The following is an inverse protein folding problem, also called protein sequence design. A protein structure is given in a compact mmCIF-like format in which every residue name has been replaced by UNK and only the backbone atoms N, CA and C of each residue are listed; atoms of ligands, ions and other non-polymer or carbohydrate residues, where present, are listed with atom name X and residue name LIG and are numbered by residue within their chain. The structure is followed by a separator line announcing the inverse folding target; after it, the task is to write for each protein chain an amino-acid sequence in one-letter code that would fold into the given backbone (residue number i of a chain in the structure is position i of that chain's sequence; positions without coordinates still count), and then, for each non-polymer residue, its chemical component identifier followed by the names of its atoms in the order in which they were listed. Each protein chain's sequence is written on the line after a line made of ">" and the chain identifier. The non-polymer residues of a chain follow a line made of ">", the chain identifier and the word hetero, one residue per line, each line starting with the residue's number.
data_IF_728403746381
#
_entry.id   IF_728403746381
#
_cell.length_a   1.000
_cell.length_b   1.000
_cell.length_c   1.000
_cell.angle_alpha   90.00
_cell.angle_beta   90.00
_cell.angle_gamma   90.00
#
_symmetry.space_group_name_H-M   'P 1'
#
loop_
_entity.id
_entity.type
_entity.pdbx_description
1 polymer ?
#
# COMPACT_ATOMS: atom_id res chain seq x y z
N UNK A 1 9.30 -10.59 -10.91
CA UNK A 1 10.84 -9.72 -10.57
C UNK A 1 10.42 -8.90 -11.03
N UNK A 2 9.98 -7.70 -10.75
CA UNK A 2 9.19 -6.99 -10.73
C UNK A 2 10.14 -5.41 -10.51
N UNK A 3 9.41 -4.38 -11.11
CA UNK A 3 10.11 -3.00 -11.46
C UNK A 3 11.19 -2.56 -10.33
N UNK A 4 12.01 -2.81 -9.67
CA UNK A 4 13.17 -1.81 -9.14
C UNK A 4 14.46 -3.25 -9.10
N UNK A 5 14.33 -4.57 -10.15
CA UNK A 5 15.26 -5.26 -10.40
C UNK A 5 16.20 -5.72 -11.35
N UNK A 6 15.52 -5.53 -12.41
CA UNK A 6 15.49 -5.53 -13.53
C UNK A 6 14.65 -4.77 -14.58
N UNK A 7 14.86 -3.22 -14.94
CA UNK A 7 14.48 -2.53 -15.78
C UNK A 7 12.91 -2.72 -15.91
N UNK A 8 12.71 -2.41 -14.73
CA UNK A 8 10.76 -2.24 -14.67
C UNK A 8 9.80 -2.39 -16.27
N UNK A 9 8.58 -3.08 -16.37
CA UNK A 9 7.65 -3.06 -17.01
C UNK A 9 7.89 -1.65 -18.16
N UNK A 10 8.60 -1.46 -19.15
CA UNK A 10 8.12 -0.43 -20.24
C UNK A 10 6.86 -0.10 -20.81
N UNK A 11 6.00 -0.72 -20.63
CA UNK A 11 4.18 -0.66 -20.90
C UNK A 11 3.40 -0.31 -19.21
N UNK A 12 4.12 -1.12 -18.42
CA UNK A 12 3.04 -0.07 -16.98
C UNK A 12 3.68 0.34 -15.96
N UNK A 13 5.22 0.38 -16.02
CA UNK A 13 5.94 1.38 -14.86
C UNK A 13 6.42 2.50 -15.44
N UNK A 14 7.17 2.45 -17.19
CA UNK A 14 7.82 3.27 -17.51
C UNK A 14 7.81 3.65 -19.41
N UNK A 15 8.55 4.14 -20.00
CA UNK A 15 8.48 4.13 -21.43
C UNK A 15 7.40 4.90 -22.42
N UNK A 16 7.57 4.33 -23.66
CA UNK A 16 7.12 6.01 -24.29
C UNK A 16 5.86 5.40 -24.82
N UNK A 17 4.93 4.43 -24.60
CA UNK A 17 4.07 3.75 -24.94
C UNK A 17 2.86 3.89 -23.99
N UNK A 18 3.27 4.03 -22.33
CA UNK A 18 2.70 4.55 -21.11
C UNK A 18 2.99 6.27 -21.23
N UNK A 19 3.79 6.67 -21.43
CA UNK A 19 4.17 8.27 -21.76
C UNK A 19 2.90 8.73 -22.38
N UNK A 20 2.69 8.16 -24.05
CA UNK A 20 1.88 9.08 -25.13
C UNK A 20 0.51 8.29 -24.77
N UNK A 21 0.30 7.32 -23.86
CA UNK A 21 -1.21 7.01 -23.73
C UNK A 21 -1.27 7.65 -22.80
N UNK A 22 -0.76 8.45 -21.77
CA UNK A 22 -1.43 8.94 -20.65
C UNK A 22 -1.17 10.59 -20.58
N UNK A 23 -0.42 10.98 -21.65
CA UNK A 23 -0.11 12.41 -22.32
C UNK A 23 -1.16 13.36 -23.50
N UNK A 24 -1.80 11.80 -24.28
CA UNK A 24 -2.79 12.50 -24.61
C UNK A 24 -4.28 11.73 -24.36
N UNK A 25 -4.16 11.78 -22.98
CA UNK A 25 -5.41 12.11 -22.18
C UNK A 25 -6.60 11.20 -23.38
N UNK A 26 -6.24 9.76 -23.37
CA UNK A 26 -7.47 8.74 -24.47
C UNK A 26 -8.30 8.07 -23.32
N UNK A 27 -7.63 8.77 -21.49
CA UNK A 27 -9.06 8.06 -20.90
C UNK A 27 -8.69 9.37 -19.61
N UNK A 28 -10.12 9.51 -19.39
CA UNK A 28 -10.64 10.36 -17.82
C UNK A 28 -9.71 9.92 -16.84
N UNK A 29 -9.11 8.94 -16.70
CA UNK A 29 -8.77 8.45 -15.14
C UNK A 29 -7.64 7.73 -15.90
N UNK A 30 -6.08 8.16 -15.09
CA UNK A 30 -4.87 7.75 -15.34
C UNK A 30 -4.33 6.36 -15.01
N UNK A 31 -5.46 5.86 -14.34
CA UNK A 31 -5.44 4.38 -13.73
C UNK A 31 -5.62 3.40 -14.80
N UNK A 32 -6.58 4.01 -15.65
CA UNK A 32 -7.13 2.88 -16.10
C UNK A 32 -6.49 2.25 -17.75
N UNK A 33 -5.49 2.98 -17.96
CA UNK A 33 -4.95 1.95 -18.98
C UNK A 33 -3.77 1.43 -18.63
N UNK A 34 -3.24 1.19 -17.02
CA UNK A 34 -2.33 0.64 -16.73
C UNK A 34 -2.86 -0.56 -15.80
N UNK A 35 -4.36 -0.59 -15.42
CA UNK A 35 -4.82 -1.60 -15.41
C UNK A 35 -5.46 -2.43 -16.28
N UNK A 36 -4.89 -2.30 -17.36
CA UNK A 36 -5.25 -3.09 -18.63
C UNK A 36 -4.57 -4.40 -18.97
N UNK A 37 -4.93 -5.21 -19.79
CA UNK A 37 -4.34 -6.42 -19.46
C UNK A 37 -4.00 -6.18 -21.51
N UNK A 38 -2.66 -6.48 -21.62
CA UNK A 38 -2.20 -6.79 -23.06
C UNK A 38 -2.70 -7.96 -23.91
N UNK A 39 -2.73 -8.08 -24.99
CA UNK A 39 -3.80 -9.19 -25.66
C UNK A 39 -2.20 -9.90 -26.46
N UNK A 40 -1.33 -9.36 -26.18
CA UNK A 40 0.08 -10.51 -26.88
C UNK A 40 1.19 -10.03 -26.07
N UNK A 41 2.28 -10.99 -26.33
CA UNK A 41 3.61 -10.79 -25.00
C UNK A 41 3.90 -9.21 -24.82
N UNK A 42 4.95 -8.63 -24.07
CA UNK A 42 5.42 -7.35 -23.97
C UNK A 42 6.05 -7.04 -25.06
N UNK A 43 6.78 -7.70 -25.68
CA UNK A 43 7.67 -7.30 -27.13
C UNK A 43 7.32 -6.76 -27.99
N UNK A 44 5.97 -7.93 -28.38
CA UNK A 44 5.25 -8.11 -29.67
C UNK A 44 4.29 -6.72 -29.54
N UNK A 45 3.80 -6.55 -28.36
CA UNK A 45 2.89 -4.86 -28.06
C UNK A 45 3.46 -4.21 -28.65
N UNK A 46 5.04 -4.02 -27.88
CA UNK A 46 5.84 -2.85 -27.96
C UNK A 46 6.16 -2.93 -29.29
N UNK A 47 6.83 -4.24 -30.11
CA UNK A 47 7.34 -3.77 -31.48
C UNK A 47 5.60 -3.37 -32.29
N UNK A 48 5.01 -3.48 -31.72
CA UNK A 48 3.32 -3.38 -32.59
C UNK A 48 3.04 -1.53 -32.17
N UNK A 49 3.17 -1.20 -30.98
CA UNK A 49 3.53 0.61 -31.12
C UNK A 49 4.79 1.19 -31.59
N UNK A 50 5.55 0.93 -32.00
CA UNK A 50 6.87 1.06 -32.24
C UNK A 50 6.35 1.50 -34.04
N UNK A 51 5.61 0.14 -34.47
CA UNK A 51 5.64 0.61 -35.93
C UNK A 51 4.48 1.19 -36.27
N UNK A 52 3.52 1.38 -34.94
CA UNK A 52 2.19 2.24 -35.52
C UNK A 52 2.70 3.92 -35.34
N UNK A 53 3.46 3.88 -33.82
CA UNK A 53 4.27 5.55 -34.21
C UNK A 53 4.73 5.63 -35.40
N UNK A 54 5.96 4.94 -35.92
CA UNK A 54 6.38 5.48 -37.36
C UNK A 54 5.31 5.58 -37.99
N UNK A 55 4.59 4.91 -38.45
CA UNK A 55 3.10 5.27 -39.23
C UNK A 55 2.74 6.45 -39.35
N UNK A 56 2.23 6.74 -38.24
CA UNK A 56 2.11 8.46 -37.42
C UNK A 56 2.79 9.19 -37.25
N UNK A 57 3.78 8.80 -38.07
CA UNK A 57 5.65 9.92 -37.92
C UNK A 57 5.52 10.01 -36.49
N UNK A 58 5.45 9.85 -34.91
CA UNK A 58 5.35 9.46 -33.81
C UNK A 58 4.60 11.10 -33.33
N UNK A 59 3.30 11.21 -33.98
CA UNK A 59 2.23 11.87 -33.48
C UNK A 59 0.82 11.38 -33.69
N UNK A 60 0.03 10.48 -33.25
CA UNK A 60 -1.09 10.11 -33.70
C UNK A 60 -2.32 11.06 -32.79
N UNK A 61 -3.25 11.14 -33.48
CA UNK A 61 -4.26 11.60 -32.74
C UNK A 61 -5.26 11.16 -31.81
N UNK A 62 -6.11 11.59 -31.23
CA UNK A 62 -6.08 10.92 -29.87
C UNK A 62 -6.89 9.75 -29.94
N UNK A 63 -7.79 9.77 -31.42
CA UNK A 63 -8.89 8.54 -31.60
C UNK A 63 -8.05 7.63 -31.81
N UNK A 64 -7.12 7.84 -33.12
CA UNK A 64 -6.04 6.44 -33.80
C UNK A 64 -5.54 6.21 -32.83
N UNK A 65 -5.03 6.66 -31.40
CA UNK A 65 -3.80 5.82 -29.93
C UNK A 65 -5.24 5.35 -29.51
N UNK A 66 -6.57 5.94 -29.30
CA UNK A 66 -7.56 4.54 -28.49
C UNK A 66 -7.92 3.56 -29.06
N UNK A 67 -8.00 3.73 -30.36
CA UNK A 67 -8.20 2.82 -31.65
C UNK A 67 -7.26 1.59 -31.39
N UNK A 68 -5.96 2.15 -31.36
CA UNK A 68 -4.56 1.09 -31.17
C UNK A 68 -4.78 1.13 -29.60
N UNK A 69 -5.01 1.51 -28.58
CA UNK A 69 -4.96 0.72 -27.42
C UNK A 69 -6.02 -0.31 -27.22
N UNK A 70 -7.68 0.08 -27.90
CA UNK A 70 -8.44 -0.55 -27.69
C UNK A 70 -8.02 -1.91 -28.55
N UNK A 71 -7.62 -2.00 -29.71
CA UNK A 71 -7.47 -3.44 -30.61
C UNK A 71 -6.37 -4.00 -29.94
N UNK A 72 -5.21 -3.49 -28.83
CA UNK A 72 -3.94 -4.40 -27.99
C UNK A 72 -4.49 -4.70 -26.62
N UNK A 73 -5.18 -4.48 -26.09
CA UNK A 73 -5.57 -4.49 -24.71
C UNK A 73 -6.41 -5.23 -24.15
N UNK A 74 -7.04 -5.86 -23.07
CA UNK A 74 -8.32 -5.74 -23.04
C UNK A 74 -9.10 -4.65 -21.85
N UNK A 75 -10.00 -4.81 -21.17
CA UNK A 75 -10.57 -3.17 -20.54
C UNK A 75 -10.15 -3.88 -19.25
N UNK A 76 -10.12 -3.28 -18.24
CA UNK A 76 -9.57 -3.13 -16.89
C UNK A 76 -10.86 -4.31 -16.20
N UNK A 77 -10.25 -5.06 -15.62
CA UNK A 77 -11.07 -5.89 -14.65
C UNK A 77 -11.26 -7.50 -15.64
N UNK A 78 -10.64 -7.35 -16.30
CA UNK A 78 -10.84 -8.82 -17.10
C UNK A 78 -9.79 -9.88 -16.52
N UNK A 79 -9.03 -9.46 -15.67
CA UNK A 79 -8.52 -10.21 -14.71
C UNK A 79 -9.35 -11.32 -13.69
N UNK A 80 -10.72 -10.86 -13.54
CA UNK A 80 -11.34 -11.03 -12.40
C UNK A 80 -12.41 -11.89 -12.94
N UNK A 81 -13.21 -13.08 -12.10
CA UNK A 81 -13.84 -14.00 -12.23
C UNK A 81 -15.18 -13.23 -10.60
N UNK A 82 -16.30 -13.22 -11.42
CA UNK A 82 -17.96 -13.15 -10.40
C UNK A 82 -17.35 -13.88 -9.16
N UNK A 83 -17.28 -13.35 -7.75
CA UNK A 83 -16.70 -14.63 -6.61
C UNK A 83 -17.80 -13.79 -4.80
N UNK A 84 -18.30 -15.13 -4.76
CA UNK A 84 -19.35 -14.59 -3.71
C UNK A 84 -18.46 -15.40 -2.31
N UNK A 85 -17.78 -14.91 -1.31
CA UNK A 85 -17.30 -15.65 -0.21
C UNK A 85 -18.22 -16.67 0.14
N UNK A 86 -17.16 -17.87 0.49
CA UNK A 86 -18.46 -19.25 0.31
C UNK A 86 -18.70 -19.27 2.13
N UNK A 87 -17.76 -18.57 2.78
CA UNK A 87 -18.03 -18.48 4.51
C UNK A 87 -18.91 -17.43 5.03
N UNK A 88 -19.64 -16.30 3.60
CA UNK A 88 -19.93 -15.42 3.71
C UNK A 88 -21.76 -15.48 4.46
N UNK A 89 -22.41 -14.89 6.15
CA UNK A 89 -23.37 -15.28 6.33
C UNK A 89 -24.74 -14.34 6.34
N UNK A 90 -25.61 -14.46 5.78
CA UNK A 90 -26.97 -13.37 5.95
C UNK A 90 -26.79 -12.42 7.35
N UNK A 91 -26.65 -13.39 8.44
CA UNK A 91 -27.17 -12.76 9.93
C UNK A 91 -25.95 -13.74 10.92
N UNK A 92 -24.65 -12.47 10.67
CA UNK A 92 -23.38 -12.51 11.28
C UNK A 92 -24.11 -12.33 12.44
N UNK A 93 -23.47 -13.01 14.17
CA UNK A 93 -23.96 -12.70 15.31
C UNK A 93 -23.77 -11.58 15.81
N UNK A 94 -23.13 -10.63 15.57
CA UNK A 94 -22.97 -9.38 15.99
C UNK A 94 -24.01 -8.27 15.46
N UNK A 95 -25.06 -8.88 14.51
CA UNK A 95 -26.41 -7.63 14.57
C UNK A 95 -27.24 -7.82 15.24
N UNK A 96 -27.04 -9.06 16.32
CA UNK A 96 -27.99 -9.13 16.92
C UNK A 96 -28.02 -8.49 18.44
N UNK A 97 -26.68 -8.01 18.70
CA UNK A 97 -26.03 -6.63 19.66
C UNK A 97 -26.16 -5.51 18.96
N UNK A 98 -26.94 -5.37 18.20
CA UNK A 98 -27.30 -3.88 17.44
C UNK A 98 -29.06 -3.78 17.95
N UNK A 99 -29.23 -2.96 18.94
CA UNK A 99 -30.44 -3.15 19.42
C UNK A 99 -31.38 -2.03 18.74
N UNK A 100 -30.88 -0.80 18.19
CA UNK A 100 -31.48 0.00 17.18
C UNK A 100 -31.39 -0.48 15.81
N UNK A 101 -32.94 -0.29 15.47
CA UNK A 101 -33.49 -1.19 13.83
C UNK A 101 -33.07 -0.48 13.03
N UNK A 102 -32.57 0.54 12.86
CA UNK A 102 -32.17 1.82 11.31
C UNK A 102 -30.71 0.86 11.34
N UNK A 103 -29.78 1.41 12.50
CA UNK A 103 -28.36 0.83 12.77
C UNK A 103 -28.38 -0.64 12.39
N UNK A 104 -29.05 -1.54 12.40
CA UNK A 104 -28.98 -2.82 12.25
C UNK A 104 -29.12 -3.15 11.17
N UNK A 105 -30.10 -2.85 10.13
CA UNK A 105 -30.50 -2.89 8.99
C UNK A 105 -29.44 -2.05 8.27
N UNK A 106 -28.41 -1.22 8.24
CA UNK A 106 -27.60 -0.18 7.85
C UNK A 106 -26.18 -1.29 8.18
N UNK A 107 -26.06 -2.00 9.13
CA UNK A 107 -25.17 -2.89 9.93
C UNK A 107 -25.48 -4.15 8.77
N UNK A 108 -26.43 -4.62 8.07
CA UNK A 108 -26.82 -5.89 7.85
C UNK A 108 -26.66 -5.31 6.23
N UNK A 109 -26.78 -4.20 5.50
CA UNK A 109 -26.29 -3.97 4.19
C UNK A 109 -24.71 -3.84 4.03
N UNK A 110 -24.12 -3.29 5.28
CA UNK A 110 -22.61 -3.50 5.42
C UNK A 110 -22.58 -4.64 5.18
N UNK A 111 -22.79 -5.97 5.94
CA UNK A 111 -22.47 -7.23 5.52
C UNK A 111 -22.79 -7.63 3.93
N UNK A 112 -23.85 -7.34 4.03
CA UNK A 112 -23.64 -7.57 2.07
C UNK A 112 -22.70 -6.62 0.82
N UNK A 113 -22.39 -6.13 1.76
CA UNK A 113 -20.97 -5.37 0.57
C UNK A 113 -20.03 -6.79 0.28
N UNK A 114 -20.00 -7.66 0.88
CA UNK A 114 -18.23 -8.44 0.69
C UNK A 114 -18.63 -9.01 -0.49
N UNK A 115 -20.20 -9.03 -0.75
CA UNK A 115 -20.80 -9.81 -2.20
C UNK A 115 -19.92 -8.88 -3.50
N UNK A 116 -20.06 -7.77 -3.45
CA UNK A 116 -19.75 -6.71 -4.61
C UNK A 116 -18.11 -6.26 -4.61
N UNK A 117 -17.64 -6.30 -3.42
CA UNK A 117 -16.36 -6.38 -3.27
C UNK A 117 -15.28 -7.32 -3.75
N UNK A 118 -16.06 -8.82 -3.39
CA UNK A 118 -14.90 -10.04 -3.64
C UNK A 118 -14.33 -10.06 -5.08
N UNK A 119 -13.49 -10.54 -5.14
CA UNK A 119 -11.79 -10.20 -6.44
C UNK A 119 -11.68 -11.93 -6.64
N UNK A 120 -11.82 -12.81 -7.46
CA UNK A 120 -11.37 -14.14 -7.64
C UNK A 120 -10.62 -14.04 -8.97
N UNK A 121 -9.11 -13.85 -8.99
CA UNK A 121 -8.27 -13.81 -10.46
C UNK A 121 -8.69 -14.76 -11.22
N UNK A 122 -8.55 -14.49 -12.21
CA UNK A 122 -8.70 -16.21 -13.26
C UNK A 122 -7.38 -16.60 -13.44
N UNK A 123 -7.69 -18.02 -13.77
CA UNK A 123 -6.32 -18.90 -13.77
C UNK A 123 -5.18 -17.87 -14.96
N UNK A 124 -5.68 -17.18 -16.22
CA UNK A 124 -4.69 -16.99 -16.71
C UNK A 124 -3.91 -15.84 -16.49
N UNK A 125 -4.05 -14.96 -14.87
CA UNK A 125 -3.40 -14.29 -14.62
C UNK A 125 -1.88 -15.16 -13.83
N UNK A 126 -2.33 -16.00 -13.23
CA UNK A 126 -0.94 -16.58 -13.31
C UNK A 126 -0.11 -17.36 -14.34
N UNK A 127 -0.94 -17.78 -15.29
CA UNK A 127 0.11 -18.36 -16.56
C UNK A 127 0.73 -17.03 -17.13
N UNK A 128 -0.33 -16.54 -17.60
CA UNK A 128 0.32 -14.97 -18.45
C UNK A 128 0.91 -13.83 -17.62
N UNK A 129 1.14 -14.16 -16.54
CA UNK A 129 1.47 -13.09 -15.61
C UNK A 129 2.13 -12.15 -15.88
N UNK A 130 3.71 -11.97 -17.41
CA UNK A 130 4.11 -10.98 -18.08
C UNK A 130 2.83 -9.63 -18.40
N UNK A 131 1.73 -10.16 -18.99
CA UNK A 131 0.50 -9.48 -19.86
C UNK A 131 -0.16 -8.61 -19.08
N UNK A 132 -0.52 -8.76 -17.63
CA UNK A 132 -0.65 -8.21 -16.52
C UNK A 132 0.03 -7.26 -15.74
N UNK A 133 -0.59 -5.78 -14.83
CA UNK A 133 0.12 -5.60 -14.13
C UNK A 133 -0.34 -6.02 -13.05
N UNK A 134 -1.47 -6.72 -12.67
CA UNK A 134 -1.98 -7.31 -11.80
C UNK A 134 -1.22 -8.24 -11.28
N UNK A 135 -0.74 -8.43 -9.72
CA UNK A 135 0.29 -9.62 -8.93
C UNK A 135 -0.44 -10.80 -8.83
N UNK A 136 -0.38 -11.94 -9.49
CA UNK A 136 -0.85 -13.11 -9.11
C UNK A 136 -0.86 -13.65 -7.48
N UNK A 137 -2.27 -13.71 -6.97
CA UNK A 137 -2.39 -14.30 -5.45
C UNK A 137 -3.37 -15.21 -6.02
N UNK A 138 -3.10 -16.46 -5.04
CA UNK A 138 -3.97 -18.12 -5.00
C UNK A 138 -5.08 -17.66 -4.64
N UNK A 139 -5.56 -17.08 -3.56
CA UNK A 139 -6.82 -17.19 -2.51
C UNK A 139 -7.38 -15.61 -3.42
N UNK A 140 -8.98 -15.57 -3.58
CA UNK A 140 -9.43 -14.50 -3.42
C UNK A 140 -9.21 -13.68 -2.46
N UNK A 141 -9.79 -12.35 -2.45
CA UNK A 141 -9.50 -11.08 -2.15
C UNK A 141 -10.91 -10.00 -1.76
N UNK A 142 -11.08 -9.06 -1.15
CA UNK A 142 -11.87 -8.00 -0.86
C UNK A 142 -10.79 -7.21 -1.00
N UNK A 143 -11.85 -6.22 -2.12
CA UNK A 143 -10.71 -4.81 -2.56
C UNK A 143 -11.54 -3.59 -1.52
N UNK A 144 -11.00 -2.41 -1.67
CA UNK A 144 -11.82 -1.58 -0.96
C UNK A 144 -12.88 -1.01 -1.88
N UNK A 145 -12.86 -0.90 -3.56
CA UNK A 145 -13.88 -0.99 -4.03
C UNK A 145 -13.85 0.27 -5.07
N UNK A 146 -15.17 0.49 -6.27
CA UNK A 146 -14.89 1.49 -7.37
C UNK A 146 -13.31 1.06 -8.23
N UNK A 147 -13.06 2.42 -8.13
CA UNK A 147 -11.59 1.85 -9.10
C UNK A 147 -10.11 1.32 -8.40
N UNK A 148 -11.32 0.75 -7.47
CA UNK A 148 -9.60 0.40 -6.94
C UNK A 148 -9.86 -1.29 -6.98
N UNK A 149 -9.48 -2.34 -7.83
CA UNK A 149 -9.41 -3.58 -8.05
C UNK A 149 -9.02 -4.47 -7.38
N UNK A 150 -7.51 -4.43 -7.16
CA UNK A 150 -6.77 -4.63 -6.69
C UNK A 150 -6.42 -5.19 -5.06
N UNK A 151 -5.86 -5.93 -4.29
CA UNK A 151 -5.77 -5.81 -2.52
C UNK A 151 -4.95 -4.68 -2.68
N UNK A 152 -5.56 -3.55 -1.27
CA UNK A 152 -4.41 -2.66 -0.66
C UNK A 152 -3.80 -2.81 0.56
N UNK A 153 -3.01 -2.35 0.82
CA UNK A 153 -2.44 -3.37 1.67
C UNK A 153 -3.08 -2.51 3.57
N UNK A 154 -2.58 -1.36 3.72
CA UNK A 154 -3.51 -1.00 4.92
C UNK A 154 -4.92 -1.15 4.94
N UNK A 155 -5.77 -0.74 3.64
CA UNK A 155 -6.92 -1.07 4.03
C UNK A 155 -7.51 -2.40 4.47
N UNK A 156 -6.87 -3.40 3.60
CA UNK A 156 -7.22 -4.99 4.27
C UNK A 156 -6.88 -5.11 5.59
N UNK A 157 -6.63 -4.01 6.67
CA UNK A 157 -6.43 -4.38 8.11
C UNK A 157 -8.20 -3.90 8.45
N UNK A 158 -8.48 -2.74 7.92
CA UNK A 158 -9.91 -2.63 8.50
C UNK A 158 -10.83 -3.64 7.50
N UNK A 159 -10.87 -4.14 6.68
CA UNK A 159 -11.27 -5.26 5.50
C UNK A 159 -11.33 -6.52 6.54
N UNK A 160 -9.78 -7.01 7.07
CA UNK A 160 -10.06 -7.96 8.28
C UNK A 160 -10.69 -8.00 9.16
N UNK A 161 -10.88 -6.41 9.75
CA UNK A 161 -11.39 -6.52 11.40
C UNK A 161 -12.83 -7.05 11.13
N UNK A 162 -13.70 -5.80 9.73
CA UNK A 162 -14.72 -6.42 9.65
C UNK A 162 -15.50 -7.53 8.82
N UNK A 163 -14.50 -8.55 8.23
CA UNK A 163 -14.85 -9.98 7.62
C UNK A 163 -14.99 -11.02 9.02
N UNK A 164 -13.66 -10.85 10.01
CA UNK A 164 -13.80 -11.31 11.17
C UNK A 164 -15.06 -11.34 12.17
N UNK A 165 -15.53 -9.89 12.03
CA UNK A 165 -16.99 -9.28 12.88
C UNK A 165 -17.97 -10.15 11.96
N UNK A 166 -17.79 -10.63 10.68
CA UNK A 166 -18.95 -11.16 9.49
C UNK A 166 -18.53 -12.73 9.71
N UNK A 167 -17.99 -13.16 10.57
CA UNK A 167 -17.65 -14.52 10.66
C UNK A 167 -17.19 -15.14 9.44
N UNK A 168 -16.74 -14.15 8.93
CA UNK A 168 -15.69 -14.76 7.71
C UNK A 168 -14.32 -15.25 7.73
N UNK A 169 -14.19 -16.54 8.37
CA UNK A 169 -12.66 -16.31 9.22
C UNK A 169 -12.11 -17.18 7.83
N UNK A 170 -12.64 -17.98 6.93
CA UNK A 170 -11.81 -18.88 6.01
C UNK A 170 -11.39 -17.56 4.29
N UNK A 171 -12.43 -16.84 3.89
CA UNK A 171 -12.07 -15.84 3.48
C UNK A 171 -10.68 -14.96 4.40
N UNK A 172 -10.79 -14.65 5.79
CA UNK A 172 -9.76 -14.09 6.21
C UNK A 172 -8.51 -14.66 5.94
N UNK A 173 -8.44 -15.84 6.48
CA UNK A 173 -7.30 -16.72 6.58
C UNK A 173 -6.55 -16.79 4.57
N UNK A 174 -7.45 -16.76 3.84
CA UNK A 174 -7.07 -16.66 2.43
C UNK A 174 -6.48 -15.34 2.14
N UNK A 175 -6.81 -14.53 2.36
CA UNK A 175 -6.40 -13.36 2.23
C UNK A 175 -4.63 -13.12 2.80
N UNK A 176 -5.04 -13.58 4.10
CA UNK A 176 -3.60 -13.76 4.72
C UNK A 176 -2.55 -14.51 4.36
N UNK A 177 -2.90 -15.45 3.63
CA UNK A 177 -2.02 -16.46 3.06
C UNK A 177 -1.55 -15.76 1.93
N UNK A 178 -2.35 -15.32 0.89
CA UNK A 178 -1.90 -14.18 0.33
C UNK A 178 -1.01 -13.24 0.33
N UNK A 179 -0.55 -12.39 1.64
CA UNK A 179 0.10 -11.18 1.93
C UNK A 179 1.24 -11.73 2.04
N UNK A 180 1.57 -12.82 2.95
CA UNK A 180 2.93 -13.60 3.33
C UNK A 180 3.23 -14.31 2.10
N UNK A 181 2.56 -14.79 1.08
CA UNK A 181 3.23 -15.31 -0.38
C UNK A 181 3.74 -13.87 -0.94
N UNK A 182 3.26 -13.04 -0.67
CA UNK A 182 3.86 -11.66 -1.62
C UNK A 182 5.10 -11.19 -0.54
N UNK A 183 5.54 -11.29 0.82
CA UNK A 183 6.35 -10.80 1.68
C UNK A 183 7.30 -12.14 1.08
N UNK A 184 7.33 -13.38 0.81
CA UNK A 184 8.07 -14.16 0.45
C UNK A 184 8.63 -14.09 -1.00
N UNK A 185 7.85 -13.57 -1.95
CA UNK A 185 8.55 -12.97 -3.18
C UNK A 185 9.15 -12.06 -3.46
N UNK A 186 8.61 -11.07 -2.59
CA UNK A 186 9.07 -9.47 -2.60
C UNK A 186 10.01 -9.27 -1.52
N UNK A 187 9.97 -9.22 -0.09
CA UNK A 187 10.79 -8.97 0.54
C UNK A 187 9.00 -8.35 1.78
N UNK A 188 8.31 -7.60 0.74
CA UNK A 188 7.29 -6.76 1.72
C UNK A 188 5.78 -6.95 0.79
N UNK A 189 5.23 -6.30 1.30
CA UNK A 189 3.78 -5.86 0.65
C UNK A 189 3.79 -4.58 0.22
N UNK A 190 3.63 -4.62 -1.47
CA UNK A 190 3.71 -3.62 -1.82
C UNK A 190 2.33 -2.73 -1.57
N UNK A 191 2.19 -1.09 -1.85
CA UNK A 191 1.18 -0.71 -2.08
C UNK A 191 -0.29 -1.48 -2.23
N UNK A 192 -0.55 -1.75 -3.33
CA UNK A 192 -1.44 -2.92 -3.70
C UNK A 192 -0.78 -3.76 -4.51
N UNK A 193 -1.57 -4.73 -5.23
CA UNK A 193 -1.31 -5.50 -5.84
C UNK A 193 -1.22 -5.09 -7.33
N UNK A 194 -0.10 -4.81 -7.65
CA UNK A 194 -0.10 -4.29 -9.01
C UNK A 194 1.79 -4.11 -9.04
N UNK A 195 2.22 -4.18 -10.07
CA UNK A 195 3.31 -4.30 -10.71
C UNK A 195 4.11 -2.98 -10.35
N UNK A 196 3.27 -1.43 -10.56
CA UNK A 196 3.78 -0.21 -10.83
C UNK A 196 4.06 0.04 -9.16
N UNK A 197 3.20 -0.63 -8.22
CA UNK A 197 3.22 -0.15 -6.56
C UNK A 197 4.68 -1.08 -5.97
N UNK A 198 5.80 -1.83 -7.30
CA UNK A 198 6.37 -2.43 -6.00
C UNK A 198 7.51 -1.94 -6.00
N UNK A 199 7.71 -0.77 -5.92
CA UNK A 199 8.43 0.22 -5.46
C UNK A 199 7.92 1.30 -4.03
N UNK A 200 6.87 0.91 -3.86
CA UNK A 200 6.87 1.40 -2.73
C UNK A 200 5.66 0.73 -1.42
N UNK A 201 5.48 0.59 -0.87
CA UNK A 201 4.81 -0.18 0.57
C UNK A 201 3.79 0.73 0.75
N UNK A 202 2.89 0.44 2.08
CA UNK A 202 1.89 1.27 2.67
C UNK A 202 2.28 0.92 4.55
N UNK A 203 1.17 1.97 5.40
CA UNK A 203 1.75 1.21 6.82
C UNK A 203 1.47 0.02 7.10
N UNK A 204 2.30 -0.56 7.54
CA UNK A 204 3.28 -2.20 7.67
C UNK A 204 2.10 -3.13 9.05
N UNK A 205 0.57 -3.15 8.12
CA UNK A 205 -0.41 -4.12 9.30
C UNK A 205 -0.17 -5.18 9.14
N UNK A 206 0.48 -5.75 8.61
CA UNK A 206 0.51 -7.38 8.62
C UNK A 206 0.71 -7.71 9.62
N UNK A 207 1.23 -8.03 10.41
CA UNK A 207 1.60 -8.30 11.79
C UNK A 207 0.24 -8.00 12.69
N UNK A 208 -0.27 -7.05 12.45
CA UNK A 208 -1.49 -6.59 13.11
C UNK A 208 -2.72 -7.19 12.86
N UNK A 209 -2.47 -7.66 11.07
CA UNK A 209 -3.38 -8.57 10.59
C UNK A 209 -3.70 -10.09 11.30
N UNK A 210 -2.76 -10.45 11.32
CA UNK A 210 -2.14 -12.03 11.44
C UNK A 210 -2.67 -11.77 12.97
N UNK A 211 -2.35 -11.07 13.68
CA UNK A 211 -2.75 -10.88 15.31
C UNK A 211 -4.08 -11.10 15.38
N UNK A 212 -4.89 -10.42 15.03
CA UNK A 212 -6.69 -10.04 14.54
C UNK A 212 -6.85 -11.63 14.44
N UNK A 213 -6.49 -12.18 13.57
CA UNK A 213 -6.96 -13.65 12.91
C UNK A 213 -6.87 -14.57 14.11
N UNK A 214 -5.47 -14.59 14.74
CA UNK A 214 -5.19 -15.73 15.56
C UNK A 214 -6.10 -15.36 16.60
N UNK A 215 -6.26 -13.93 17.77
CA UNK A 215 -6.99 -14.01 18.66
C UNK A 215 -8.77 -13.96 18.22
N UNK A 216 -9.16 -14.04 16.84
CA UNK A 216 -10.58 -14.21 17.12
C UNK A 216 -10.53 -15.61 16.95
N UNK A 217 -9.51 -16.89 16.37
CA UNK A 217 -9.87 -18.02 15.77
C UNK A 217 -9.13 -19.05 16.84
N UNK A 218 -8.33 -18.44 17.97
CA UNK A 218 -7.07 -19.50 18.85
C UNK A 218 -6.31 -20.42 18.03
N UNK A 219 -6.25 -19.94 16.69
CA UNK A 219 -5.28 -20.71 15.21
C UNK A 219 -3.80 -20.16 16.04
N UNK A 220 -3.24 -21.04 17.21
CA UNK A 220 -1.79 -20.36 17.37
C UNK A 220 -0.72 -21.31 16.36
N UNK A 221 -1.00 -22.03 15.55
CA UNK A 221 -0.68 -23.11 14.41
C UNK A 221 0.03 -21.80 13.51
N UNK A 222 -1.00 -20.45 13.08
CA UNK A 222 -1.07 -20.32 12.13
C UNK A 222 0.00 -18.62 12.58
N UNK A 223 0.00 -18.94 14.00
CA UNK A 223 0.68 -17.50 14.41
C UNK A 223 2.21 -18.05 13.88
N UNK A 224 2.68 -19.40 14.86
CA UNK A 224 4.05 -20.07 14.35
C UNK A 224 4.42 -19.91 13.25
N UNK A 225 3.59 -20.51 12.10
CA UNK A 225 3.69 -20.70 10.75
C UNK A 225 4.36 -19.60 9.96
N UNK A 226 3.32 -17.84 10.47
CA UNK A 226 3.68 -17.07 10.26
C UNK A 226 4.80 -16.02 10.09
N UNK A 227 5.65 -16.37 11.28
CA UNK A 227 5.85 -15.49 12.27
C UNK A 227 7.57 -15.00 11.72
N UNK A 228 8.40 -16.42 10.98
CA UNK A 228 9.32 -15.69 10.07
C UNK A 228 9.21 -14.83 8.70
N UNK A 229 8.08 -14.89 8.25
CA UNK A 229 7.37 -14.23 7.33
C UNK A 229 7.35 -13.03 7.70
N UNK A 230 6.65 -12.65 8.83
CA UNK A 230 6.37 -11.70 9.11
C UNK A 230 7.61 -10.71 9.62
N UNK A 231 8.78 -11.33 10.33
CA UNK A 231 9.77 -11.44 10.17
C UNK A 231 10.67 -10.08 9.62
N UNK A 232 10.55 -10.99 8.29
CA UNK A 232 10.86 -10.58 6.92
C UNK A 232 10.59 -9.19 6.46
N UNK A 233 9.10 -9.15 7.07
CA UNK A 233 9.00 -7.90 6.47
C UNK A 233 9.23 -6.32 7.26
N UNK A 234 8.99 -6.97 9.04
CA UNK A 234 9.65 -6.10 9.62
C UNK A 234 10.70 -5.75 9.68
N UNK A 235 11.93 -6.54 9.04
CA UNK A 235 13.44 -6.42 8.63
C UNK A 235 13.52 -5.33 7.42
N UNK A 236 12.49 -5.86 6.08
CA UNK A 236 12.62 -5.15 5.43
C UNK A 236 12.32 -3.41 5.34
N UNK A 237 11.52 -3.25 6.74
CA UNK A 237 11.41 -1.71 6.62
C UNK A 237 12.66 -0.73 7.95
N UNK A 238 13.33 -2.07 8.64
CA UNK A 238 14.17 -1.59 9.61
C UNK A 238 15.80 -1.51 8.74
N UNK A 239 15.58 -1.89 7.60
CA UNK A 239 17.31 -1.72 6.80
C UNK A 239 16.68 -0.60 5.73
N UNK A 240 15.60 -0.49 5.53
CA UNK A 240 15.49 0.77 4.24
C UNK A 240 14.90 1.90 4.52
N UNK A 241 14.01 2.43 6.07
CA UNK A 241 13.37 3.34 6.09
C UNK A 241 13.73 4.05 7.41
N UNK A 242 14.94 3.42 8.18
CA UNK A 242 15.54 3.92 9.14
C UNK A 242 16.41 5.16 9.05
N UNK A 243 15.95 6.45 9.95
CA UNK A 243 16.79 7.59 9.90
C UNK A 243 17.06 7.80 11.53
N UNK A 244 18.69 8.48 11.33
CA UNK A 244 18.65 8.67 12.84
C UNK A 244 18.08 10.26 12.95
N UNK A 245 17.99 10.44 14.34
CA UNK A 245 17.53 11.37 14.53
C UNK A 245 17.92 11.65 16.17
N UNK A 246 18.81 12.28 16.61
CA UNK A 246 18.89 12.76 18.04
C UNK A 246 19.69 11.51 18.66
N UNK A 247 20.31 10.14 17.97
CA UNK A 247 21.31 9.45 18.27
C UNK A 247 19.97 8.31 18.71
N UNK A 248 18.49 8.24 18.16
CA UNK A 248 17.36 7.32 18.10
C UNK A 248 17.36 6.73 16.67
N UNK A 249 16.58 5.58 16.39
CA UNK A 249 16.59 5.28 15.10
C UNK A 249 15.26 5.04 14.91
N UNK A 250 14.23 6.04 14.13
CA UNK A 250 13.51 6.08 13.91
C UNK A 250 13.54 5.73 12.09
N UNK A 251 11.57 5.14 11.66
CA UNK A 251 11.36 5.07 10.66
C UNK A 251 11.14 6.82 9.76
N UNK A 252 11.35 7.00 8.34
CA UNK A 252 10.49 7.89 7.41
C UNK A 252 10.19 7.01 6.40
N UNK A 253 8.74 7.16 5.63
CA UNK A 253 8.32 6.77 4.56
C UNK A 253 9.44 7.28 3.15
N UNK A 254 9.43 6.77 2.14
CA UNK A 254 10.08 7.14 0.99
C UNK A 254 11.30 5.90 0.45
N UNK A 255 10.69 4.73 0.06
CA UNK A 255 11.16 3.54 -0.71
C UNK A 255 11.99 4.41 -1.87
N UNK A 256 12.99 3.29 -2.23
CA UNK A 256 13.75 3.71 -3.41
C UNK A 256 12.87 3.45 -4.85
N UNK A 257 12.80 4.87 -5.57
CA UNK A 257 11.55 4.67 -7.15
C UNK A 257 12.51 5.70 -7.54
N UNK A 258 11.95 6.16 -8.91
CA UNK A 258 11.95 7.20 -9.69
C UNK A 258 10.63 7.42 -10.28
N UNK A 259 10.67 8.51 -11.46
CA UNK A 259 9.80 8.99 -12.26
C UNK A 259 8.13 9.04 -11.42
N UNK A 260 7.41 10.01 -12.33
CA UNK A 260 5.90 9.67 -11.97
C UNK A 260 5.55 8.60 -11.59
N UNK A 261 4.50 8.52 -10.52
CA UNK A 261 3.11 7.10 -10.41
C UNK A 261 2.79 6.96 -11.68
N UNK A 262 2.49 5.74 -11.89
CA UNK A 262 1.81 5.07 -13.15
C UNK A 262 0.73 5.19 -13.51
N UNK A 263 -0.30 4.94 -12.08
CA UNK A 263 -1.41 5.25 -11.54
C UNK A 263 -1.90 6.97 -12.09
N UNK A 264 -1.21 7.46 -11.98
CA UNK A 264 -1.16 9.15 -11.91
C UNK A 264 -0.63 10.20 -12.92
N UNK A 265 -0.12 9.24 -13.73
CA UNK A 265 1.29 9.78 -14.54
C UNK A 265 0.93 10.65 -15.40
N UNK A 266 -0.29 11.15 -15.51
CA UNK A 266 0.32 12.64 -16.24
C UNK A 266 -0.07 13.96 -15.08
N UNK A 267 -0.89 13.30 -14.56
CA UNK A 267 -1.26 14.32 -12.96
C UNK A 267 -0.16 14.54 -12.40
N UNK A 268 1.00 13.94 -12.02
CA UNK A 268 2.76 13.87 -11.74
C UNK A 268 3.29 15.29 -12.69
N UNK A 269 3.40 14.81 -13.80
CA UNK A 269 4.36 15.19 -14.96
C UNK A 269 3.37 16.66 -14.52
N UNK A 270 2.09 17.20 -15.08
CA UNK A 270 1.82 18.40 -15.14
C UNK A 270 1.88 19.53 -13.99
N UNK A 271 1.97 18.86 -12.49
CA UNK A 271 2.25 19.28 -11.27
C UNK A 271 3.52 19.19 -11.39
N UNK A 272 4.44 18.63 -11.92
CA UNK A 272 6.26 18.51 -12.06
C UNK A 272 6.60 19.82 -12.95
N UNK A 273 5.69 20.53 -13.86
CA UNK A 273 6.11 21.73 -14.71
C UNK A 273 6.39 22.56 -14.22
N UNK A 274 6.07 23.36 -12.89
CA UNK A 274 6.83 24.34 -11.82
C UNK A 274 7.99 24.46 -11.64
N UNK A 275 8.85 23.02 -12.09
CA UNK A 275 10.08 22.98 -11.84
C UNK A 275 10.91 23.09 -13.39
N UNK A 276 12.00 23.66 -13.32
CA UNK A 276 13.00 23.82 -14.52
C UNK A 276 13.88 22.92 -14.44
N UNK A 277 14.48 21.94 -13.68
CA UNK A 277 15.59 20.93 -13.33
C UNK A 277 14.65 19.76 -12.94
N UNK A 278 15.52 18.92 -14.23
CA UNK A 278 14.71 17.86 -14.25
C UNK A 278 15.05 16.68 -13.02
N UNK A 279 16.35 17.25 -12.06
CA UNK A 279 16.65 16.60 -10.85
C UNK A 279 15.37 17.04 -9.86
N UNK A 280 15.02 18.32 -9.68
CA UNK A 280 13.94 19.00 -8.64
C UNK A 280 12.53 18.05 -9.46
N UNK A 281 12.29 17.62 -10.26
CA UNK A 281 11.07 16.63 -10.86
C UNK A 281 11.36 15.53 -9.78
N UNK A 282 12.56 15.38 -10.70
CA UNK A 282 12.84 13.86 -10.02
C UNK A 282 12.67 13.44 -8.35
N UNK A 283 13.25 14.40 -7.75
CA UNK A 283 12.90 14.67 -6.26
C UNK A 283 11.75 14.77 -5.65
N UNK A 284 10.64 15.61 -6.19
CA UNK A 284 9.36 15.68 -6.36
C UNK A 284 8.28 14.57 -6.34
N UNK A 285 8.79 13.54 -7.61
CA UNK A 285 8.06 12.20 -7.78
C UNK A 285 8.26 11.65 -6.45
N UNK A 286 9.57 11.36 -6.02
CA UNK A 286 9.99 10.78 -4.52
C UNK A 286 8.96 11.09 -3.68
N UNK A 287 9.01 12.79 -3.28
CA UNK A 287 7.84 12.70 -2.67
C UNK A 287 6.40 12.82 -2.94
N UNK A 288 5.94 12.48 -3.99
CA UNK A 288 4.52 12.03 -4.18
C UNK A 288 4.20 10.53 -3.76
N UNK A 289 5.30 9.81 -3.98
CA UNK A 289 5.29 8.27 -3.96
C UNK A 289 5.43 8.21 -2.49
N UNK A 290 6.00 8.94 -1.73
CA UNK A 290 6.13 8.57 -0.64
C UNK A 290 5.16 8.89 0.38
N UNK A 291 4.58 9.94 0.21
CA UNK A 291 3.04 10.50 0.45
C UNK A 291 1.94 9.30 0.04
N UNK A 292 2.05 8.70 -0.94
CA UNK A 292 1.23 7.31 -1.65
C UNK A 292 1.33 6.30 -0.29
N UNK A 293 3.00 6.33 -0.09
CA UNK A 293 3.95 5.35 0.81
C UNK A 293 2.59 6.03 2.03
N UNK A 294 2.68 6.38 2.35
CA UNK A 294 1.88 6.73 3.70
C UNK A 294 0.51 6.67 4.19
N UNK A 295 -0.27 6.36 2.75
CA UNK A 295 -1.61 6.33 2.90
C UNK A 295 -2.32 7.42 2.60
N UNK A 296 -1.95 8.74 2.79
CA UNK A 296 -2.22 10.10 3.16
C UNK A 296 -1.80 10.83 2.09
N UNK A 297 -2.45 10.61 0.78
CA UNK A 297 -2.26 11.10 -0.31
C UNK A 297 -3.47 11.80 -0.91
N UNK A 298 -3.45 13.39 -0.48
CA UNK A 298 -2.52 14.32 -0.43
C UNK A 298 -2.86 15.16 1.02
N UNK A 299 -2.13 15.26 1.67
CA UNK A 299 -2.05 16.15 3.01
C UNK A 299 -1.47 17.43 3.41
N UNK A 300 -1.57 18.19 3.86
CA UNK A 300 -0.38 19.18 4.12
C UNK A 300 -0.12 18.75 5.51
N UNK A 301 -0.22 18.26 5.84
CA UNK A 301 0.48 17.07 6.91
C UNK A 301 2.26 17.00 6.84
N UNK A 302 1.87 16.71 4.89
CA UNK A 302 3.48 16.14 4.18
C UNK A 302 3.97 17.49 3.48
N UNK A 303 3.45 18.84 4.50
CA UNK A 303 4.05 20.21 3.50
C UNK A 303 5.06 20.80 4.23
N UNK A 304 6.29 21.06 3.56
CA UNK A 304 7.33 21.72 4.52
C UNK A 304 7.62 23.20 3.56
N UNK A 305 6.61 24.21 3.64
CA UNK A 305 7.07 25.47 4.00
C UNK A 305 7.32 26.44 4.36
N UNK A 306 8.76 26.97 4.67
CA UNK A 306 9.60 27.42 5.87
C UNK A 306 8.91 26.92 6.92
N UNK A 307 9.18 26.16 7.55
CA UNK A 307 8.72 25.29 8.30
C UNK A 307 7.49 25.24 9.29
N UNK A 308 6.75 25.10 8.29
CA UNK A 308 5.25 25.28 8.44
C UNK A 308 4.40 23.89 7.64
N UNK A 309 3.42 23.56 7.99
CA UNK A 309 2.28 23.05 6.55
C UNK A 309 1.30 23.96 5.69
N UNK A 310 1.74 25.62 5.98
CA UNK A 310 0.96 26.22 5.26
C UNK A 310 1.31 26.63 3.61
N UNK A 311 1.78 25.07 3.51
CA UNK A 311 2.31 24.87 1.59
C UNK A 311 1.18 24.81 0.66
N UNK A 312 1.65 23.89 -0.16
CA UNK A 312 0.64 23.18 -1.32
C UNK A 312 1.71 21.55 -2.09
N UNK A 313 0.91 21.32 -2.81
CA UNK A 313 1.60 19.95 -3.33
C UNK A 313 2.58 20.35 -3.76
N UNK A 314 3.46 21.41 -4.40
CA UNK A 314 4.58 21.38 -4.20
C UNK A 314 5.87 21.69 -3.29
N UNK A 315 5.03 21.67 -2.43
CA UNK A 315 6.05 21.98 -1.05
C UNK A 315 6.09 20.39 -0.34
N UNK A 316 5.63 19.49 -0.35
CA UNK A 316 5.74 18.06 0.25
C UNK A 316 6.86 17.79 0.11
N UNK A 317 7.54 17.06 1.22
CA UNK A 317 8.29 16.94 2.07
C UNK A 317 8.24 15.47 2.83
N UNK A 318 7.48 14.32 2.15
CA UNK A 318 6.90 13.39 2.89
C UNK A 318 8.38 12.74 3.60
N UNK A 319 9.40 12.35 2.50
CA UNK A 319 10.68 11.73 3.30
C UNK A 319 11.69 12.24 4.40
N UNK A 320 11.05 13.52 4.65
CA UNK A 320 11.84 14.46 5.73
C UNK A 320 10.97 14.77 7.11
N UNK A 321 9.95 13.51 7.09
CA UNK A 321 9.36 13.88 8.20
C UNK A 321 8.94 12.61 8.64
N UNK A 322 9.57 12.22 10.25
CA UNK A 322 9.05 10.93 10.50
C UNK A 322 7.67 10.98 11.39
N UNK A 323 7.13 10.17 10.78
CA UNK A 323 5.80 9.77 11.20
C UNK A 323 5.24 8.97 12.22
N UNK A 324 4.43 9.79 13.20
CA UNK A 324 4.02 9.24 14.50
C UNK A 324 3.76 7.60 14.19
N UNK A 325 2.53 7.72 13.17
CA UNK A 325 1.95 6.30 12.93
C UNK A 325 3.06 5.04 12.51
N UNK A 326 3.92 5.75 11.74
CA UNK A 326 4.71 4.83 10.86
C UNK A 326 5.64 4.17 12.41
N UNK A 327 6.06 4.55 13.55
CA UNK A 327 6.86 4.36 14.13
C UNK A 327 6.30 3.62 15.41
N UNK A 328 5.09 3.90 15.00
CA UNK A 328 4.18 3.06 16.90
C UNK A 328 3.52 1.93 15.87
N UNK A 329 3.33 1.71 14.58
CA UNK A 329 3.00 0.68 14.04
C UNK A 329 4.22 -0.70 13.90
N UNK A 330 5.77 0.33 13.93
CA UNK A 330 6.72 -0.43 13.86
C UNK A 330 6.99 -0.97 15.75
N UNK A 331 6.79 -0.10 16.47
CA UNK A 331 6.69 -0.68 17.58
C UNK A 331 6.13 -2.11 18.16
N UNK A 332 4.69 -1.94 17.16
CA UNK A 332 3.50 -3.02 17.74
C UNK A 332 3.47 -4.35 16.40
N UNK A 333 4.52 -4.03 15.58
CA UNK A 333 4.93 -5.29 14.97
C UNK A 333 6.56 -6.05 15.72
N UNK A 334 6.74 -5.21 16.28
CA UNK A 334 7.68 -5.79 16.96
C UNK A 334 8.26 -6.61 18.53
N UNK A 335 6.85 -6.21 19.07
CA UNK A 335 5.80 -6.64 19.80
C UNK A 335 5.21 -7.67 19.22
N UNK A 336 4.27 -7.50 18.31
CA UNK A 336 4.04 -9.06 18.19
C UNK A 336 4.60 -9.86 18.09
N UNK A 337 5.56 -9.87 16.92
CA UNK A 337 6.34 -10.83 16.60
C UNK A 337 7.00 -11.51 17.67
N UNK A 338 7.12 -10.69 18.70
CA UNK A 338 7.79 -11.56 20.05
C UNK A 338 6.87 -12.35 20.45
N UNK A 339 5.89 -11.98 20.71
CA UNK A 339 4.33 -13.04 20.75
C UNK A 339 4.10 -14.16 20.06
N UNK A 340 4.44 -14.06 18.65
CA UNK A 340 4.68 -15.46 18.13
C UNK A 340 6.02 -16.08 18.56
N UNK A 341 6.93 -15.34 18.65
CA UNK A 341 8.21 -16.02 18.99
C UNK A 341 7.92 -17.22 20.36
N UNK A 342 7.30 -16.39 21.18
CA UNK A 342 6.76 -17.34 22.13
C UNK A 342 6.46 -18.44 22.26
N UNK A 343 4.77 -18.07 21.41
CA UNK A 343 4.23 -19.23 21.10
C UNK A 343 5.06 -20.27 20.42
N UNK A 344 6.29 -19.98 19.37
CA UNK A 344 6.85 -21.23 18.86
C UNK A 344 8.00 -21.36 19.32
N UNK A 345 7.64 -21.41 20.88
CA UNK A 345 8.55 -21.40 21.90
C UNK A 345 10.73 -21.34 21.66
N UNK A 346 10.57 -20.19 20.73
CA UNK A 346 11.81 -19.78 19.94
C UNK A 346 12.09 -18.26 20.91
N UNK A 347 12.09 -18.30 22.34
CA UNK A 347 12.53 -17.72 23.25
C UNK A 347 13.32 -16.52 23.40
N UNK A 348 14.74 -17.16 22.68
CA UNK A 348 15.67 -15.77 22.04
C UNK A 348 15.28 -15.31 21.11
N UNK A 349 14.24 -15.47 20.14
CA UNK A 349 13.80 -14.44 18.95
C UNK A 349 12.63 -13.47 19.99
N UNK A 350 11.69 -14.03 20.93
CA UNK A 350 11.14 -13.88 21.39
C UNK A 350 11.42 -12.34 22.58
N UNK A 351 12.80 -12.88 22.85
CA UNK A 351 13.47 -11.30 23.84
C UNK A 351 14.48 -10.66 22.98
N UNK A 352 14.57 -11.01 21.80
CA UNK A 352 15.57 -9.88 21.45
C UNK A 352 14.14 -8.89 20.22
N UNK A 353 13.06 -9.52 20.67
CA UNK A 353 12.03 -8.53 19.53
C UNK A 353 11.47 -8.03 20.80
N UNK A 354 11.38 -8.13 21.88
CA UNK A 354 10.93 -7.66 22.73
C UNK A 354 11.97 -6.30 23.14
N UNK A 355 13.25 -6.29 23.16
CA UNK A 355 14.38 -5.60 23.30
C UNK A 355 14.30 -4.43 21.97
N UNK A 356 13.63 -4.61 21.20
CA UNK A 356 13.71 -4.01 19.54
C UNK A 356 12.09 -3.39 20.37
N UNK A 357 11.32 -3.59 20.06
CA UNK A 357 10.19 -3.36 20.43
C UNK A 357 10.33 -1.59 21.63
N UNK A 358 11.07 -2.35 22.74
CA UNK A 358 11.78 -1.45 24.17
C UNK A 358 12.23 0.07 23.44
N UNK A 359 13.20 -0.14 22.15
CA UNK A 359 13.61 0.70 21.54
C UNK A 359 13.32 1.24 20.89
N UNK A 360 12.02 1.26 20.08
CA UNK A 360 11.41 1.94 18.85
C UNK A 360 10.40 2.48 20.03
N UNK A 361 10.01 2.06 21.03
CA UNK A 361 9.08 2.86 22.19
C UNK A 361 9.68 3.82 22.94
N UNK A 362 11.10 3.93 23.32
CA UNK A 362 12.05 4.66 24.05
C UNK A 362 12.20 5.80 22.70
N UNK A 363 12.29 5.48 21.66
CA UNK A 363 12.42 6.51 20.22
C UNK A 363 11.43 7.49 19.97
N UNK A 364 10.30 6.91 20.11
CA UNK A 364 8.49 7.63 20.17
C UNK A 364 8.82 8.55 21.37
N UNK A 365 9.22 7.99 21.93
CA UNK A 365 9.15 8.72 23.37
C UNK A 365 9.72 9.95 23.47
N UNK A 366 11.92 10.06 23.10
CA UNK A 366 12.49 10.68 22.64
C UNK A 366 12.21 11.76 21.87
N UNK A 367 11.85 11.54 20.53
CA UNK A 367 11.74 12.40 19.27
C UNK A 367 10.60 12.66 18.95
N UNK A 368 9.53 11.86 19.39
CA UNK A 368 7.66 12.49 18.87
C UNK A 368 6.94 12.90 19.74
N UNK A 369 7.76 12.87 21.48
CA UNK A 369 6.68 13.04 22.14
C UNK A 369 6.61 14.79 22.45
N UNK A 370 5.66 15.35 22.78
CA UNK A 370 6.05 17.01 23.65
C UNK A 370 4.87 17.19 24.24
N UNK A 371 5.86 16.64 25.13
CA UNK A 371 5.52 17.21 26.77
C UNK A 371 4.92 18.71 26.78
N UNK A 372 4.97 20.07 26.14
CA UNK A 372 3.90 20.92 25.91
C UNK A 372 2.70 21.27 25.66
N UNK A 373 2.84 19.95 24.81
CA UNK A 373 1.22 19.88 23.76
C UNK A 373 0.60 18.45 24.32
N UNK A 374 1.11 18.13 25.33
CA UNK A 374 0.64 16.82 25.76
C UNK A 374 0.45 15.84 25.03
N UNK A 375 1.12 15.43 23.69
CA UNK A 375 0.63 14.75 22.51
C UNK A 375 1.56 14.12 21.80
N UNK A 376 1.94 13.21 21.04
CA UNK A 376 3.09 12.65 19.79
C UNK A 376 2.69 13.53 18.88
N UNK A 377 4.03 14.42 18.18
CA UNK A 377 4.16 15.20 16.85
C UNK A 377 5.20 14.57 15.78
N UNK A 378 4.98 14.87 14.81
CA UNK A 378 5.38 14.30 13.67
C UNK A 378 6.77 15.33 14.23
N UNK A 379 7.69 14.67 13.50
CA UNK A 379 9.54 15.33 13.40
C UNK A 379 9.81 15.83 12.47
N UNK A 380 10.00 16.83 12.16
CA UNK A 380 10.67 18.12 10.84
C UNK A 380 12.15 17.47 10.53
N UNK A 381 12.94 16.72 9.69
CA UNK A 381 14.20 16.67 9.68
C UNK A 381 14.94 17.85 9.48
N UNK A 382 14.74 18.63 8.10
CA UNK A 382 15.06 19.84 7.52
C UNK A 382 14.71 21.20 8.67
N UNK A 383 13.96 21.49 9.28
CA UNK A 383 14.26 22.37 10.67
C UNK A 383 14.14 21.85 12.08
N UNK A 384 15.00 20.44 12.13
CA UNK A 384 14.93 19.90 13.21
C UNK A 384 13.85 19.96 14.00
N UNK A 385 12.54 20.42 14.17
CA UNK A 385 11.40 20.61 15.50
C UNK A 385 10.31 19.74 15.36
N UNK A 386 10.02 19.38 15.93
CA UNK A 386 8.33 19.27 16.12
C UNK A 386 7.10 19.70 15.25
N UNK A 387 6.40 19.21 14.48
CA UNK A 387 5.44 19.51 13.57
C UNK A 387 4.29 19.75 14.50
N UNK A 388 4.54 21.13 14.74
CA UNK A 388 3.32 21.52 15.98
C UNK A 388 1.66 21.96 15.37
N UNK A 389 1.20 20.83 14.72
CA UNK A 389 -0.15 20.63 14.30
C UNK A 389 -0.50 19.46 14.61
N UNK A 390 -2.03 19.28 15.04
CA UNK A 390 -2.52 18.06 15.26
C UNK A 390 -3.17 17.68 13.80
N UNK A 391 -3.03 16.33 13.47
CA UNK A 391 -3.53 14.97 12.99
C UNK A 391 -3.73 13.79 13.66
N UNK A 392 -4.99 13.20 13.31
CA UNK A 392 -5.29 12.12 14.25
C UNK A 392 -4.59 11.14 14.74
N UNK A 393 -3.39 10.64 13.39
CA UNK A 393 -2.61 10.04 13.44
C UNK A 393 -1.49 9.97 14.75
N UNK A 394 -1.48 11.24 15.17
CA UNK A 394 -0.37 11.29 16.07
C UNK A 394 -0.88 10.67 17.59
N UNK A 395 -2.24 9.85 17.45
CA UNK A 395 -2.55 9.36 18.72
C UNK A 395 -1.93 7.67 18.06
N UNK A 396 -1.87 7.30 17.52
CA UNK A 396 -1.34 5.91 17.08
C UNK A 396 -0.82 5.52 18.14
N UNK A 397 -0.07 5.86 18.87
CA UNK A 397 0.93 5.39 20.18
C UNK A 397 -0.40 4.58 21.03
N UNK A 398 -1.57 5.52 21.35
CA UNK A 398 -2.05 4.93 22.09
C UNK A 398 -2.99 3.56 21.81
N UNK A 399 -2.81 3.68 20.26
CA UNK A 399 -4.13 2.60 19.73
C UNK A 399 -3.11 1.41 19.56
N UNK A 400 -1.80 1.04 19.75
CA UNK A 400 -0.64 0.53 19.44
C UNK A 400 0.06 0.01 20.90
N UNK A 401 0.16 0.72 22.00
CA UNK A 401 0.73 0.34 23.31
C UNK A 401 1.83 1.26 23.24
N UNK A 402 2.35 1.99 22.66
CA UNK A 402 3.83 2.81 22.30
C UNK A 402 3.86 3.59 22.77
N UNK A 403 3.32 3.33 24.17
CA UNK A 403 4.00 4.63 25.26
C UNK A 403 4.23 4.17 26.41
N UNK A 404 4.58 4.87 27.56
CA UNK A 404 4.83 4.52 29.18
C UNK A 404 3.50 4.78 29.99
#
# INVERSE_FOLDING_TARGET
>A
MVCALLGGSEIYCQGQLLHTVQMKEIYTDSKTFVDMKMKGKPKETLDAFNAFMAEKKNDPSREELKEWVESNFEKPGAEFEDWIPDDWVASPAFLKHIKDADLREFASKLNQIWHELGRKMIADVAINSDQYSIIPVDHPVIVPGGRFREFYYWDSYWIVKGLLLSEMKKTTRGMLENFLSIVQRYGFIPNGGRIYYSMRSQPPLLCAMVKAYVDATNDTKFAQDSVDTLEREFQFFMNNYLVEVNGHHLAAYGYKSSGPRPESYREDILTAEVFEKEEDKQAFYLELKAAAESGMDFSSRWFIKDGTNAGNLTDLKCRSIIAVELNAILYWNAAIISEFYKLKNDLRKAQQYEAKADEIKKAIEAVLWSEAEGVWLDYDLINKKHRNYFVPTNLSPLWTGSYD
#
